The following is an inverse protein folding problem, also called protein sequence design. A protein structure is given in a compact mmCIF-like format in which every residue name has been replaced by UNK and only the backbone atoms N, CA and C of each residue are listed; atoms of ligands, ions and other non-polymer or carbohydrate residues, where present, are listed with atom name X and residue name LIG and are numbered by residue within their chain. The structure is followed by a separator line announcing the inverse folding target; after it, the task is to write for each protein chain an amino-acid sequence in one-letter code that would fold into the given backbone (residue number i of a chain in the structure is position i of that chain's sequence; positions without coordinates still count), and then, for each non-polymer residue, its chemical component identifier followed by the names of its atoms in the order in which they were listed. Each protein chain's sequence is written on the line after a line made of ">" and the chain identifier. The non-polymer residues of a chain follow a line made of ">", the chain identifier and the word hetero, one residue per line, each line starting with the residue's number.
data_IF_863966433406
#
_entry.id   IF_863966433406
#
_cell.length_a   1.000
_cell.length_b   1.000
_cell.length_c   1.000
_cell.angle_alpha   90.00
_cell.angle_beta   90.00
_cell.angle_gamma   90.00
#
_symmetry.space_group_name_H-M   'P 1'
#
loop_
_entity.id
_entity.type
_entity.pdbx_description
1 polymer ?
#
# COMPACT_ATOMS: atom_id res chain seq x y z
N UNK A 1 -21.81 -13.31 -6.58
CA UNK A 1 -21.69 -14.90 -6.68
C UNK A 1 -21.91 -14.93 -7.86
N UNK A 2 -21.90 -14.23 -8.93
CA UNK A 2 -21.33 -14.77 -10.53
C UNK A 2 -20.31 -14.26 -10.63
N UNK A 3 -19.13 -13.75 -10.05
CA UNK A 3 -17.73 -13.76 -10.36
C UNK A 3 -16.70 -15.05 -10.10
N UNK A 4 -15.83 -15.29 -11.48
CA UNK A 4 -14.74 -15.58 -11.86
C UNK A 4 -13.34 -15.30 -11.28
N UNK A 5 -12.49 -16.29 -10.95
CA UNK A 5 -11.31 -16.43 -10.69
C UNK A 5 -10.45 -15.31 -12.28
N UNK A 6 -11.03 -15.78 -13.45
CA UNK A 6 -10.38 -15.65 -14.47
C UNK A 6 -11.52 -15.49 -15.10
N UNK A 7 -11.22 -13.93 -16.26
CA UNK A 7 -12.24 -13.55 -17.56
C UNK A 7 -11.83 -13.73 -18.61
N UNK A 8 -12.19 -13.89 -19.71
CA UNK A 8 -11.98 -14.40 -21.15
C UNK A 8 -13.40 -13.62 -22.18
N UNK A 9 -12.81 -13.94 -23.17
CA UNK A 9 -14.01 -13.35 -24.41
C UNK A 9 -15.23 -14.86 -24.11
N UNK A 10 -15.09 -15.72 -23.22
CA UNK A 10 -16.22 -16.76 -23.56
C UNK A 10 -16.81 -16.65 -21.77
N UNK A 11 -16.46 -15.77 -21.12
CA UNK A 11 -17.53 -15.56 -19.81
C UNK A 11 -18.74 -14.96 -20.24
N UNK A 12 -19.69 -15.94 -19.47
CA UNK A 12 -21.33 -15.31 -19.55
C UNK A 12 -21.36 -13.75 -19.28
N UNK A 13 -22.67 -13.26 -20.01
CA UNK A 13 -22.86 -11.84 -19.66
C UNK A 13 -23.19 -11.52 -18.09
N UNK A 14 -23.68 -12.58 -17.76
CA UNK A 14 -23.79 -12.42 -15.74
C UNK A 14 -22.08 -12.21 -15.28
N UNK A 15 -20.87 -12.96 -15.86
CA UNK A 15 -19.96 -12.91 -15.09
C UNK A 15 -19.52 -11.49 -15.61
N UNK A 16 -19.48 -10.88 -16.81
CA UNK A 16 -19.32 -9.99 -16.73
C UNK A 16 -19.64 -8.60 -16.82
N UNK A 17 -21.21 -8.56 -16.19
CA UNK A 17 -21.72 -7.79 -15.62
C UNK A 17 -21.58 -7.62 -13.99
N UNK A 18 -21.55 -8.90 -13.19
CA UNK A 18 -20.90 -8.94 -12.35
C UNK A 18 -19.46 -7.60 -11.66
N UNK A 19 -18.38 -8.69 -12.90
CA UNK A 19 -16.78 -8.03 -12.37
C UNK A 19 -17.23 -6.09 -12.79
N UNK A 20 -17.71 -6.07 -13.80
CA UNK A 20 -18.29 -4.41 -14.69
C UNK A 20 -18.64 -3.72 -13.28
N UNK A 21 -19.60 -4.21 -12.61
CA UNK A 21 -20.79 -4.23 -11.53
C UNK A 21 -19.45 -3.70 -10.02
N UNK A 22 -18.63 -4.43 -9.99
CA UNK A 22 -17.68 -4.19 -9.05
C UNK A 22 -16.39 -3.15 -9.52
N UNK A 23 -15.96 -3.05 -10.73
CA UNK A 23 -15.01 -2.27 -11.18
C UNK A 23 -15.46 -0.94 -11.17
N UNK A 24 -17.02 -0.71 -11.31
CA UNK A 24 -18.14 0.98 -11.20
C UNK A 24 -17.79 1.02 -9.70
N UNK A 25 -18.06 -0.12 -8.67
CA UNK A 25 -18.47 0.36 -7.28
C UNK A 25 -16.83 1.12 -6.71
N UNK A 26 -16.44 -0.12 -7.28
CA UNK A 26 -14.40 0.26 -6.65
C UNK A 26 -14.30 1.71 -7.27
N UNK A 27 -14.02 2.09 -8.77
CA UNK A 27 -14.18 3.56 -9.20
C UNK A 27 -15.23 4.55 -8.41
N UNK A 28 -16.41 4.44 -8.51
CA UNK A 28 -17.10 5.47 -8.01
C UNK A 28 -16.51 5.70 -6.11
N UNK A 29 -16.05 4.21 -5.16
CA UNK A 29 -15.59 4.70 -3.72
C UNK A 29 -14.41 5.51 -3.87
N UNK A 30 -13.55 5.31 -5.03
CA UNK A 30 -12.24 6.07 -4.46
C UNK A 30 -12.06 7.11 -5.46
N UNK A 31 -13.88 7.65 -5.68
CA UNK A 31 -14.07 8.93 -6.64
C UNK A 31 -13.15 8.96 -8.09
N UNK A 32 -12.85 7.84 -8.37
CA UNK A 32 -11.66 7.82 -9.63
C UNK A 32 -12.18 8.71 -10.96
N UNK A 33 -11.08 9.92 -11.26
CA UNK A 33 -11.52 10.48 -11.84
C UNK A 33 -11.25 10.15 -13.51
N UNK A 34 -12.35 9.61 -14.04
CA UNK A 34 -11.93 9.26 -15.61
C UNK A 34 -11.64 10.09 -16.22
N UNK A 35 -10.45 9.78 -17.40
CA UNK A 35 -10.45 10.30 -18.58
C UNK A 35 -9.03 10.01 -19.50
N UNK A 36 -8.26 10.04 -20.26
CA UNK A 36 -7.00 9.60 -21.00
C UNK A 36 -6.73 9.04 -20.12
N UNK A 37 -6.38 10.14 -19.06
CA UNK A 37 -5.36 9.16 -17.85
C UNK A 37 -6.42 9.33 -17.00
N UNK A 38 -6.82 7.95 -15.71
CA UNK A 38 -7.20 7.96 -14.84
C UNK A 38 -6.56 8.11 -13.92
N UNK A 39 -7.19 9.01 -12.65
CA UNK A 39 -6.66 8.44 -11.56
C UNK A 39 -7.36 8.54 -9.59
N UNK A 40 -6.83 7.80 -9.12
CA UNK A 40 -7.61 8.44 -7.61
C UNK A 40 -6.50 8.00 -6.75
N UNK A 41 -7.01 8.54 -5.46
CA UNK A 41 -5.92 8.51 -4.40
C UNK A 41 -6.33 7.07 -3.53
N UNK A 42 -5.34 6.77 -3.71
CA UNK A 42 -5.44 5.22 -2.40
C UNK A 42 -5.40 5.28 -1.17
N UNK A 43 -5.61 6.60 -0.94
CA UNK A 43 -6.03 6.35 0.69
C UNK A 43 -7.82 6.67 1.05
N UNK A 44 -8.54 6.66 -0.39
CA UNK A 44 -10.12 6.00 -0.54
C UNK A 44 -10.55 4.67 -0.38
N UNK A 45 -9.05 4.00 -0.85
CA UNK A 45 -9.61 2.57 -0.75
C UNK A 45 -10.04 2.35 0.45
N UNK A 46 -9.53 2.56 1.85
CA UNK A 46 -9.40 2.17 3.51
C UNK A 46 -11.35 2.39 3.41
N UNK A 47 -11.89 3.28 3.68
CA UNK A 47 -13.30 3.75 3.30
C UNK A 47 -13.95 2.96 2.10
N UNK A 48 -13.89 2.61 0.92
CA UNK A 48 -14.43 1.61 0.29
C UNK A 48 -14.34 0.38 0.85
N UNK A 49 -13.21 -0.05 0.86
CA UNK A 49 -13.24 -1.53 1.35
C UNK A 49 -13.93 -2.00 2.65
N UNK A 50 -13.53 -1.31 3.58
CA UNK A 50 -14.34 -1.45 5.00
C UNK A 50 -15.48 -1.10 4.96
N UNK A 51 -16.11 0.42 4.34
CA UNK A 51 -17.56 1.04 4.70
C UNK A 51 -18.01 0.47 3.52
N UNK A 52 -17.92 -0.25 2.28
CA UNK A 52 -18.70 -0.52 1.09
C UNK A 52 -18.76 -1.96 0.90
N UNK A 53 -17.47 -2.58 1.03
CA UNK A 53 -17.31 -3.81 0.82
C UNK A 53 -17.39 -5.10 1.93
N UNK A 54 -17.48 -4.37 3.08
CA UNK A 54 -17.52 -5.19 4.17
C UNK A 54 -16.11 -6.09 4.55
N UNK A 55 -15.09 -5.31 4.49
CA UNK A 55 -13.54 -5.80 4.89
C UNK A 55 -13.49 -5.51 6.53
N UNK A 56 -12.44 -6.09 7.04
CA UNK A 56 -12.47 -5.68 7.95
C UNK A 56 -11.94 -4.91 8.60
N UNK A 57 -11.62 -3.71 10.07
CA UNK A 57 -11.42 -2.65 10.06
C UNK A 57 -10.10 -2.56 10.46
N UNK A 58 -9.12 -3.27 10.62
CA UNK A 58 -7.72 -3.43 10.35
C UNK A 58 -7.12 -2.80 9.19
N UNK A 59 -7.79 -2.37 8.48
CA UNK A 59 -7.41 -1.96 7.40
C UNK A 59 -6.51 -0.58 7.49
N UNK A 60 -5.18 -0.18 6.85
CA UNK A 60 -4.78 0.83 7.39
C UNK A 60 -4.03 1.05 6.29
N UNK A 61 -3.55 2.23 6.46
CA UNK A 61 -2.72 3.06 4.81
C UNK A 61 -1.54 3.65 5.57
N UNK A 62 -0.61 3.09 4.86
CA UNK A 62 0.91 3.29 5.72
C UNK A 62 1.78 4.07 4.72
N UNK A 63 2.90 4.65 5.34
CA UNK A 63 3.69 5.60 4.38
C UNK A 63 5.21 5.23 4.74
N UNK A 64 5.82 4.49 3.19
CA UNK A 64 7.02 4.24 3.89
C UNK A 64 8.11 4.58 4.18
N UNK A 65 8.10 6.36 4.35
CA UNK A 65 8.76 7.50 4.92
C UNK A 65 9.19 7.19 6.05
N UNK A 66 7.99 6.04 7.25
CA UNK A 66 7.81 6.51 8.63
C UNK A 66 8.66 5.07 8.72
N UNK A 67 9.39 4.29 7.93
CA UNK A 67 9.67 3.24 8.29
C UNK A 67 11.53 3.22 7.77
N UNK A 68 11.88 2.46 8.41
CA UNK A 68 13.74 1.67 7.89
C UNK A 68 13.18 0.59 6.52
N UNK A 69 14.37 0.40 5.61
CA UNK A 69 14.11 -0.60 4.58
C UNK A 69 13.44 -1.51 5.44
N UNK A 70 14.22 -2.62 6.41
CA UNK A 70 14.13 -3.56 6.91
C UNK A 70 12.91 -3.23 7.11
N UNK A 71 12.07 -2.64 8.09
CA UNK A 71 11.05 -2.43 8.70
C UNK A 71 10.01 -2.73 7.68
N UNK A 72 9.89 -1.51 6.93
CA UNK A 72 8.87 -1.88 5.53
C UNK A 72 8.95 -3.15 4.72
N UNK A 73 10.21 -3.93 4.41
CA UNK A 73 10.54 -4.98 3.98
C UNK A 73 9.28 -6.18 5.23
N UNK A 74 9.64 -6.45 6.26
CA UNK A 74 9.36 -6.94 7.24
C UNK A 74 7.52 -6.91 7.47
N UNK A 75 7.20 -5.92 7.20
CA UNK A 75 5.79 -5.16 7.68
C UNK A 75 4.68 -5.78 6.23
N UNK A 76 5.37 -6.00 5.26
CA UNK A 76 4.96 -6.22 3.58
C UNK A 76 5.18 -7.96 4.18
N UNK A 77 6.01 -8.35 4.07
CA UNK A 77 6.25 -9.83 4.30
C UNK A 77 5.29 -10.38 5.31
N UNK A 78 5.12 -9.57 6.45
CA UNK A 78 3.88 -10.06 7.63
C UNK A 78 2.45 -10.08 6.96
N UNK A 79 2.02 -9.13 6.34
CA UNK A 79 0.63 -9.25 5.84
C UNK A 79 0.76 -10.66 4.64
N UNK A 80 1.65 -10.67 3.92
CA UNK A 80 1.52 -11.77 2.43
C UNK A 80 2.04 -12.78 3.16
N UNK A 81 2.80 -12.93 4.60
CA UNK A 81 2.47 -14.64 4.65
C UNK A 81 1.44 -14.64 5.82
N UNK A 82 0.42 -14.16 6.34
CA UNK A 82 -1.46 -14.10 6.56
C UNK A 82 -2.10 -14.36 5.99
N UNK A 83 -1.58 -14.25 3.90
CA UNK A 83 -2.37 -14.59 2.75
C UNK A 83 -3.07 -13.14 2.89
N UNK A 84 -2.52 -12.17 3.20
CA UNK A 84 -3.43 -10.76 3.02
C UNK A 84 -2.67 -10.06 2.10
N UNK A 85 -3.33 -9.69 0.64
CA UNK A 85 -2.15 -8.82 -0.36
C UNK A 85 -2.43 -7.35 -0.07
N UNK A 86 -1.93 -6.80 -0.52
CA UNK A 86 -1.20 -5.44 -0.40
C UNK A 86 -1.57 -4.57 -1.35
N UNK A 87 -2.26 -3.40 -1.51
CA UNK A 87 -2.76 -2.90 -2.44
C UNK A 87 -1.51 -1.44 -2.59
N UNK A 88 -0.91 -1.05 -3.33
CA UNK A 88 0.33 -0.49 -3.27
C UNK A 88 0.51 0.74 -4.03
N UNK A 89 0.79 1.53 -3.69
CA UNK A 89 0.98 2.60 -4.85
C UNK A 89 2.81 3.37 -4.56
N UNK A 90 3.31 3.67 -5.58
CA UNK A 90 4.54 4.57 -5.96
C UNK A 90 4.28 5.31 -7.02
N UNK A 91 5.35 6.22 -6.85
CA UNK A 91 6.08 7.67 -7.85
C UNK A 91 7.27 7.14 -8.67
N UNK A 92 7.04 7.17 -9.93
CA UNK A 92 7.99 7.46 -10.81
C UNK A 92 8.50 8.35 -11.17
N UNK A 93 9.62 8.84 -11.78
CA UNK A 93 9.49 10.25 -12.77
C UNK A 93 8.47 10.93 -13.23
N UNK A 94 7.71 10.39 -14.05
CA UNK A 94 7.03 10.41 -15.17
C UNK A 94 5.39 10.60 -14.21
N UNK A 95 5.22 10.13 -13.10
CA UNK A 95 4.11 9.51 -12.81
C UNK A 95 3.81 8.59 -11.35
N UNK A 96 2.81 8.14 -11.23
CA UNK A 96 2.69 7.56 -9.49
C UNK A 96 1.55 6.10 -10.70
N UNK A 97 1.91 5.04 -9.97
CA UNK A 97 0.82 3.78 -10.08
C UNK A 97 0.58 3.30 -8.67
N UNK A 98 -0.71 2.59 -9.19
CA UNK A 98 -1.26 1.71 -7.96
C UNK A 98 -1.45 0.72 -8.70
N UNK A 99 -0.95 -0.88 -7.96
CA UNK A 99 -0.77 -2.00 -7.93
C UNK A 99 -0.81 -3.03 -6.73
N UNK A 100 -1.03 -3.91 -7.22
CA UNK A 100 -0.72 -5.03 -5.93
C UNK A 100 0.12 -6.09 -5.52
N UNK A 101 0.54 -6.00 -4.62
CA UNK A 101 1.91 -7.01 -4.38
C UNK A 101 0.75 -8.13 -3.34
N UNK A 102 1.04 -9.62 -3.94
CA UNK A 102 0.12 -10.79 -3.76
C UNK A 102 1.18 -11.70 -3.70
N UNK A 103 2.36 -11.53 -3.48
CA UNK A 103 2.99 -12.15 -2.93
C UNK A 103 5.01 -12.50 -2.87
N UNK A 104 5.61 -13.21 -2.98
CA UNK A 104 6.66 -12.99 -2.54
C UNK A 104 8.05 -14.36 -2.41
N UNK A 105 8.99 -14.15 -2.61
CA UNK A 105 10.16 -15.33 -2.59
C UNK A 105 10.87 -15.16 -1.28
N UNK A 106 11.89 -16.76 -1.73
CA UNK A 106 13.11 -16.58 -0.93
C UNK A 106 14.42 -15.61 -0.70
N UNK A 107 14.38 -14.92 -2.10
CA UNK A 107 15.24 -13.73 -2.16
C UNK A 107 15.09 -12.25 -1.76
N UNK A 108 14.13 -12.11 -0.88
CA UNK A 108 13.83 -10.49 -0.82
C UNK A 108 12.96 -9.47 -1.87
N UNK A 109 12.43 -11.04 -2.63
CA UNK A 109 11.55 -10.16 -3.86
C UNK A 109 9.96 -10.52 -3.42
N UNK A 110 9.00 -9.52 -4.08
CA UNK A 110 8.14 -9.27 -4.11
C UNK A 110 7.26 -9.93 -5.08
N UNK A 111 6.45 -10.70 -5.59
CA UNK A 111 5.37 -10.85 -6.71
C UNK A 111 4.42 -9.25 -6.95
N UNK A 112 4.24 -8.71 -8.00
CA UNK A 112 3.82 -7.94 -8.04
C UNK A 112 2.88 -7.97 -9.44
N UNK A 113 1.47 -7.71 -9.01
CA UNK A 113 0.59 -7.77 -10.22
C UNK A 113 0.13 -6.15 -10.62
N UNK A 114 0.76 -5.98 -11.64
CA UNK A 114 0.88 -4.60 -12.00
C UNK A 114 -0.27 -3.99 -12.63
N UNK A 115 -1.86 -4.51 -12.80
CA UNK A 115 -3.16 -4.67 -13.15
C UNK A 115 -2.57 -4.44 -14.22
N UNK A 116 -1.87 -4.60 -15.55
CA UNK A 116 -1.82 -4.38 -16.83
C UNK A 116 -2.46 -6.02 -17.31
N UNK A 117 -3.41 -6.60 -17.42
CA UNK A 117 -3.54 -8.10 -17.69
C UNK A 117 -2.47 -9.14 -17.67
N UNK A 118 -2.04 -8.84 -17.14
CA UNK A 118 -0.69 -10.27 -16.36
C UNK A 118 0.86 -9.60 -17.04
N UNK A 119 0.52 -8.14 -18.19
CA UNK A 119 1.82 -7.97 -18.89
C UNK A 119 2.95 -7.37 -17.36
N UNK A 120 3.55 -7.58 -17.53
CA UNK A 120 5.19 -7.46 -16.73
C UNK A 120 4.92 -7.74 -15.17
N UNK A 121 3.81 -8.42 -15.06
CA UNK A 121 3.53 -9.15 -13.48
C UNK A 121 5.23 -10.00 -13.50
N UNK A 122 5.67 -10.25 -12.32
CA UNK A 122 6.66 -10.76 -11.72
C UNK A 122 6.98 -10.61 -10.60
N UNK A 123 8.85 -10.49 -10.19
CA UNK A 123 9.01 -10.57 -8.83
C UNK A 123 10.16 -9.97 -8.81
N UNK A 124 9.74 -8.21 -7.91
CA UNK A 124 10.35 -7.33 -7.90
C UNK A 124 11.25 -7.37 -6.31
N UNK A 125 12.39 -6.49 -6.19
CA UNK A 125 12.98 -5.71 -4.90
C UNK A 125 11.96 -4.56 -4.90
N UNK A 126 11.16 -4.56 -3.35
CA UNK A 126 10.67 -3.38 -2.90
C UNK A 126 11.13 -2.17 -3.42
N UNK A 127 12.29 -1.96 -3.45
CA UNK A 127 13.49 -0.36 -3.68
C UNK A 127 13.40 -0.20 -5.37
N UNK A 128 13.01 -1.14 -5.82
CA UNK A 128 13.30 -1.05 -7.61
C UNK A 128 12.86 -1.42 -8.23
N UNK A 129 11.15 -1.27 -8.08
CA UNK A 129 10.21 -1.90 -8.77
C UNK A 129 9.99 -1.05 -10.32
N UNK A 130 10.86 -1.90 -10.84
CA UNK A 130 10.69 -1.61 -12.15
C UNK A 130 10.43 -2.56 -13.40
N UNK A 131 8.98 -2.04 -14.07
CA UNK A 131 8.69 -2.57 -15.31
C UNK A 131 9.39 -2.42 -16.27
N UNK A 132 9.66 -3.75 -17.13
CA UNK A 132 10.39 -2.97 -18.41
C UNK A 132 9.15 -3.23 -19.94
N UNK A 133 8.15 -3.22 -18.85
CA UNK A 133 7.20 -2.88 -20.34
C UNK A 133 6.52 -1.42 -19.34
N UNK A 134 6.55 -0.33 -20.54
CA UNK A 134 6.06 0.71 -19.96
C UNK A 134 4.40 0.20 -19.75
N UNK A 135 4.05 1.26 -18.80
CA UNK A 135 2.51 1.49 -18.01
C UNK A 135 1.79 2.31 -19.31
N UNK A 136 0.69 2.38 -19.33
CA UNK A 136 -0.22 3.35 -19.58
C UNK A 136 0.54 4.90 -19.75
N UNK A 137 1.14 4.86 -18.52
CA UNK A 137 1.62 5.94 -17.67
C UNK A 137 3.10 6.27 -17.75
N UNK A 138 3.87 5.34 -18.21
CA UNK A 138 5.02 5.37 -18.20
C UNK A 138 5.77 5.77 -19.67
N UNK A 139 6.12 6.75 -20.16
CA UNK A 139 6.68 6.95 -21.41
C UNK A 139 8.19 6.92 -21.63
N UNK A 140 8.73 6.76 -20.04
CA UNK A 140 10.14 6.42 -20.56
C UNK A 140 10.74 5.08 -19.38
N UNK A 141 11.64 4.32 -19.98
CA UNK A 141 12.58 3.03 -19.88
C UNK A 141 13.32 3.76 -18.26
N UNK A 142 13.57 3.04 -17.71
CA UNK A 142 14.85 3.40 -16.85
C UNK A 142 14.64 4.08 -15.63
N UNK A 143 13.38 4.33 -15.10
CA UNK A 143 12.68 5.10 -13.99
C UNK A 143 12.33 4.23 -13.14
N UNK A 144 12.28 3.20 -11.90
CA UNK A 144 11.46 2.12 -11.26
C UNK A 144 10.28 3.25 -10.47
N UNK A 145 9.04 2.70 -9.87
CA UNK A 145 8.31 3.35 -9.05
C UNK A 145 8.90 3.25 -7.36
N UNK A 146 9.77 3.80 -7.11
CA UNK A 146 10.85 4.04 -5.70
C UNK A 146 10.53 5.16 -5.06
N UNK A 147 9.58 5.86 -5.98
CA UNK A 147 9.48 7.20 -4.99
C UNK A 147 8.09 7.44 -4.47
N UNK A 148 7.94 8.36 -3.08
CA UNK A 148 6.26 8.14 -2.37
C UNK A 148 5.77 7.10 -2.13
N UNK A 149 6.18 6.01 -1.44
CA UNK A 149 5.83 4.70 -1.80
C UNK A 149 4.87 5.11 -0.69
N UNK A 150 3.70 4.03 -0.97
CA UNK A 150 2.46 4.19 0.08
C UNK A 150 1.96 2.31 0.02
N UNK A 151 1.22 2.34 0.77
CA UNK A 151 0.54 0.72 1.06
C UNK A 151 -0.77 0.75 2.04
N UNK A 152 -1.45 -0.14 1.44
CA UNK A 152 -2.70 -0.06 2.21
C UNK A 152 -2.66 -1.79 2.45
N UNK A 153 -2.64 -1.96 3.92
CA UNK A 153 -1.96 -3.24 4.70
C UNK A 153 -3.70 -3.29 5.64
N UNK A 154 -3.25 -4.78 6.36
CA UNK A 154 -4.79 -5.46 6.60
C UNK A 154 -5.83 -5.92 6.01
N UNK A 155 -5.78 -5.85 4.53
CA UNK A 155 -6.85 -6.29 3.96
C UNK A 155 -7.50 -7.85 3.90
N UNK A 156 -8.34 -7.99 4.99
CA UNK A 156 -8.97 -8.92 4.91
C UNK A 156 -10.86 -9.75 5.18
N UNK A 157 -11.35 -10.29 4.73
CA UNK A 157 -12.85 -10.31 4.61
C UNK A 157 -13.09 -9.83 6.75
N UNK A 158 -13.86 -8.94 6.79
CA UNK A 158 -14.39 -9.22 8.04
C UNK A 158 -15.41 -10.68 8.53
N UNK A 159 -14.84 -11.12 9.67
CA UNK A 159 -14.91 -12.41 10.10
C UNK A 159 -15.84 -12.09 11.16
N UNK A 160 -16.06 -10.68 11.93
CA UNK A 160 -17.27 -10.26 13.22
C UNK A 160 -15.99 -10.95 14.60
N UNK A 161 -14.77 -10.67 14.27
CA UNK A 161 -13.41 -10.84 15.11
C UNK A 161 -13.10 -9.15 15.29
N UNK A 162 -12.84 -8.53 16.32
CA UNK A 162 -12.10 -7.44 16.09
C UNK A 162 -10.40 -7.93 16.44
N UNK A 163 -10.43 -7.60 14.92
CA UNK A 163 -9.03 -7.36 14.60
C UNK A 163 -7.96 -6.59 14.85
N UNK A 164 -8.77 -5.25 15.60
CA UNK A 164 -7.89 -4.36 15.17
C UNK A 164 -6.23 -3.88 16.29
N UNK A 165 -5.95 -5.52 16.73
CA UNK A 165 -4.70 -4.90 17.05
C UNK A 165 -3.73 -5.86 16.33
N UNK A 166 -3.89 -6.92 14.72
CA UNK A 166 -3.02 -7.32 14.57
C UNK A 166 -2.17 -6.56 13.24
N UNK A 167 -2.85 -5.14 13.53
CA UNK A 167 -1.91 -4.31 12.25
C UNK A 167 -0.97 -3.46 13.52
N UNK A 168 0.38 -3.75 13.39
CA UNK A 168 1.34 -2.98 13.90
C UNK A 168 1.44 -1.90 13.99
N UNK A 169 0.79 -1.17 14.47
CA UNK A 169 0.59 0.57 14.33
C UNK A 169 2.05 1.28 14.55
N UNK A 170 3.20 1.84 13.63
CA UNK A 170 3.74 2.21 13.70
C UNK A 170 3.92 3.88 13.49
N UNK A 171 4.24 4.60 14.97
CA UNK A 171 3.91 5.78 14.94
C UNK A 171 5.01 6.69 14.12
N UNK A 172 4.50 7.33 13.34
CA UNK A 172 5.27 8.08 12.39
C UNK A 172 5.76 9.45 12.62
N UNK A 173 6.59 9.94 13.21
CA UNK A 173 7.28 11.38 13.07
C UNK A 173 6.77 12.30 12.18
N UNK A 174 6.17 12.93 12.51
CA UNK A 174 5.51 14.10 10.91
C UNK A 174 5.74 15.28 10.86
N UNK A 175 6.11 15.50 12.28
CA UNK A 175 7.45 16.79 12.62
C UNK A 175 8.13 16.90 13.78
N UNK A 176 9.65 17.61 13.09
CA UNK A 176 10.52 17.73 14.27
C UNK A 176 10.16 19.18 14.50
N UNK A 177 10.12 19.69 15.58
CA UNK A 177 10.75 21.80 15.57
C UNK A 177 11.84 21.23 16.74
N UNK A 178 12.79 22.33 16.52
CA UNK A 178 13.57 22.63 17.60
C UNK A 178 13.46 23.55 17.96
N UNK A 179 13.59 24.17 19.22
CA UNK A 179 13.51 25.59 19.54
C UNK A 179 14.47 25.50 20.95
N UNK A 180 15.63 26.60 20.75
CA UNK A 180 16.50 26.23 21.79
C UNK A 180 17.02 25.00 21.84
N UNK A 181 17.10 24.38 23.57
CA UNK A 181 17.41 22.95 24.00
C UNK A 181 16.24 21.98 24.06
N UNK A 182 14.85 22.32 23.50
CA UNK A 182 13.78 21.55 23.21
C UNK A 182 13.91 21.08 22.03
N UNK A 183 13.26 19.77 21.83
CA UNK A 183 13.30 19.16 20.82
C UNK A 183 11.57 18.78 20.64
N UNK A 184 10.53 19.02 20.05
CA UNK A 184 9.27 18.53 19.92
C UNK A 184 8.82 17.36 18.68
N UNK A 185 8.72 16.23 18.87
CA UNK A 185 8.13 15.21 17.76
C UNK A 185 6.99 14.99 17.85
N UNK A 186 6.12 15.54 16.61
CA UNK A 186 4.66 14.92 16.76
C UNK A 186 4.46 13.86 15.99
N UNK A 187 4.26 12.74 16.39
CA UNK A 187 3.68 11.48 16.20
C UNK A 187 2.54 11.53 15.34
N UNK A 188 2.13 11.17 14.34
CA UNK A 188 0.64 10.43 13.83
C UNK A 188 0.78 9.12 13.67
N UNK A 189 -0.16 8.73 14.24
CA UNK A 189 -1.07 7.42 14.38
C UNK A 189 -2.10 7.32 13.42
N UNK A 190 -2.20 6.19 12.20
CA UNK A 190 -2.98 6.81 11.18
C UNK A 190 -4.00 5.49 11.81
N UNK A 191 -3.88 4.41 12.93
CA UNK A 191 -4.65 3.13 12.82
C UNK A 191 -5.72 3.57 14.03
N UNK A 192 -5.84 4.90 14.63
CA UNK A 192 -6.96 5.09 15.63
C UNK A 192 -6.74 4.05 16.83
N UNK A 193 -5.48 3.70 17.21
CA UNK A 193 -5.01 2.30 18.55
C UNK A 193 -4.22 3.65 18.85
N UNK A 194 -4.67 3.46 20.44
CA UNK A 194 -3.27 4.34 20.90
C UNK A 194 -2.42 3.51 21.26
N UNK A 195 -1.24 4.49 21.17
CA UNK A 195 -0.25 3.14 20.87
C UNK A 195 0.43 4.11 22.46
N UNK A 196 0.89 3.10 23.04
CA UNK A 196 2.37 3.63 24.42
C UNK A 196 3.39 2.66 23.86
N UNK A 197 4.07 3.69 23.31
CA UNK A 197 5.79 3.21 22.87
C UNK A 197 6.48 3.96 24.11
N UNK A 198 7.02 3.37 24.65
CA UNK A 198 8.43 4.08 25.71
C UNK A 198 9.72 3.88 24.54
N UNK A 199 9.92 5.62 24.04
CA UNK A 199 10.83 5.35 23.18
C UNK A 199 11.85 6.41 23.69
N UNK A 200 13.48 6.22 23.63
CA UNK A 200 14.35 7.39 24.11
C UNK A 200 14.73 8.06 22.88
N UNK A 201 15.05 9.30 23.34
CA UNK A 201 15.42 10.12 21.90
C UNK A 201 17.05 10.55 22.56
N UNK A 202 17.91 9.85 21.24
CA UNK A 202 19.62 9.51 21.59
C UNK A 202 20.00 10.93 20.95
N UNK A 203 20.37 11.69 21.05
CA UNK A 203 21.19 13.02 20.33
C UNK A 203 22.71 12.91 20.27
N UNK A 204 22.61 12.85 18.69
CA UNK A 204 24.16 12.33 18.40
C UNK A 204 25.40 13.67 18.87
N UNK A 205 26.45 13.78 19.85
CA UNK A 205 26.88 14.09 19.77
C UNK A 205 28.23 14.78 18.71
N UNK A 206 28.42 15.69 18.75
CA UNK A 206 29.77 16.47 17.61
C UNK A 206 30.64 15.19 17.38
N UNK A 207 30.67 14.70 17.89
CA UNK A 207 31.99 13.27 18.74
C UNK A 207 31.77 12.31 17.82
N UNK A 208 30.61 12.07 17.76
CA UNK A 208 29.17 10.83 16.89
C UNK A 208 29.06 10.24 18.18
N UNK A 209 29.49 10.30 19.09
CA UNK A 209 28.89 9.60 20.83
C UNK A 209 27.31 10.04 20.84
N UNK A 210 26.02 9.06 21.22
CA UNK A 210 24.63 8.82 21.62
C UNK A 210 24.64 9.53 22.90
N UNK A 211 23.74 10.13 23.56
CA UNK A 211 23.23 10.31 24.99
C UNK A 211 21.97 10.27 24.87
#
# INVERSE_FOLDING_TARGET
>A
PHMTDTYTSTNTAEEQQAVARLMLIAGTGVQMNYGSQSAANLTLGKPLLRDCLGYDECIDYVYRRGYSQRQWTDLLYGELAKGRPVAYRADSPTGGHAFVIDGYDSDDLFHVNWGWGGKSDGFFRIGSLYSAEPGAESTNFGSGYAYEQEALIGIMPNDGVDSGTDVTAHPTARYIKVSGNTVSITFTNFSGATIIQQGGIAIAQADGTLS
#
